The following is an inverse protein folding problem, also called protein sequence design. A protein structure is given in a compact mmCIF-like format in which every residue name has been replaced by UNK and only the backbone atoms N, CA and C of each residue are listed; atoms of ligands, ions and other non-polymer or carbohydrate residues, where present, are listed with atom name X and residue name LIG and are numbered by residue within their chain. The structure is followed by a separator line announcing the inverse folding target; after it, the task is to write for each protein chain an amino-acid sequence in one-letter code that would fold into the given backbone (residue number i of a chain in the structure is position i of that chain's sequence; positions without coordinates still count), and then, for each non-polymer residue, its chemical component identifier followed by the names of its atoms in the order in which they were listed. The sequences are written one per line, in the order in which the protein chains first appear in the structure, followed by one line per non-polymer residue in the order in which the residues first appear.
data_IF_824618121891
#
_entry.id   IF_824618121891
#
_cell.length_a   1.000
_cell.length_b   1.000
_cell.length_c   1.000
_cell.angle_alpha   90.00
_cell.angle_beta   90.00
_cell.angle_gamma   90.00
#
_symmetry.space_group_name_H-M   'P 1'
#
loop_
_entity.id
_entity.type
_entity.pdbx_description
1 polymer ?
#
# COMPACT_ATOMS: atom_id res chain seq x y z
N UNK A 1 -23.42 26.25 -11.90
CA UNK A 1 -22.19 25.87 -11.91
C UNK A 1 -21.52 24.71 -12.54
N UNK A 2 -20.82 24.54 -13.32
CA UNK A 2 -20.38 23.12 -13.79
C UNK A 2 -19.19 22.80 -12.60
N UNK A 3 -20.02 21.58 -12.48
CA UNK A 3 -18.82 20.60 -11.76
C UNK A 3 -17.42 20.32 -12.01
N UNK A 4 -16.80 21.44 -11.87
CA UNK A 4 -15.05 20.92 -12.06
C UNK A 4 -15.05 19.35 -11.46
N UNK A 5 -14.97 18.32 -12.49
CA UNK A 5 -14.76 16.91 -12.05
C UNK A 5 -13.15 16.70 -11.58
N UNK A 6 -12.98 17.42 -9.91
CA UNK A 6 -11.35 17.02 -9.73
C UNK A 6 -11.03 15.59 -10.35
N UNK A 7 -9.90 15.57 -11.26
CA UNK A 7 -9.71 14.62 -11.64
C UNK A 7 -9.03 13.69 -10.69
N UNK A 8 -9.32 12.09 -11.63
CA UNK A 8 -9.02 10.87 -10.21
C UNK A 8 -7.61 10.70 -10.48
N UNK A 9 -7.19 11.40 -11.02
CA UNK A 9 -5.11 11.90 -10.90
C UNK A 9 -4.82 12.10 -9.05
N UNK A 10 -5.76 12.38 -8.57
CA UNK A 10 -5.28 13.14 -6.99
C UNK A 10 -5.34 11.90 -6.35
N UNK A 11 -6.04 10.80 -6.64
CA UNK A 11 -6.38 9.71 -5.89
C UNK A 11 -4.94 8.47 -6.26
N UNK A 12 -4.14 8.97 -6.95
CA UNK A 12 -3.06 8.04 -7.35
C UNK A 12 -2.72 7.76 -6.50
N UNK A 13 -1.86 6.61 -5.93
CA UNK A 13 -0.77 6.44 -5.14
C UNK A 13 0.79 6.82 -6.38
N UNK A 14 1.88 7.07 -5.53
CA UNK A 14 2.96 7.70 -6.24
C UNK A 14 3.55 6.64 -7.14
N UNK A 15 3.11 5.69 -7.36
CA UNK A 15 3.21 4.86 -8.06
C UNK A 15 2.76 4.67 -9.41
N UNK A 16 1.77 4.76 -9.19
CA UNK A 16 0.76 4.84 -10.04
C UNK A 16 0.66 6.27 -10.96
N UNK A 17 0.71 7.33 -10.22
CA UNK A 17 1.18 8.56 -10.92
C UNK A 17 2.71 8.50 -11.27
N UNK A 18 3.44 7.76 -11.20
CA UNK A 18 4.84 8.04 -11.99
C UNK A 18 4.29 7.12 -13.61
N UNK A 19 3.57 6.08 -13.36
CA UNK A 19 2.87 5.25 -14.71
C UNK A 19 2.03 6.54 -15.56
N UNK A 20 1.19 7.02 -14.88
CA UNK A 20 0.25 8.07 -15.48
C UNK A 20 1.52 9.10 -16.53
N UNK A 21 2.15 9.33 -16.00
CA UNK A 21 3.52 10.66 -16.37
C UNK A 21 3.93 9.89 -17.49
N UNK A 22 4.34 8.96 -17.68
CA UNK A 22 5.15 8.04 -18.08
C UNK A 22 4.46 7.68 -19.43
N UNK A 23 3.24 7.35 -19.25
CA UNK A 23 2.00 7.18 -20.59
C UNK A 23 2.33 8.57 -20.84
N UNK A 24 1.80 9.45 -20.35
CA UNK A 24 1.62 10.77 -21.38
C UNK A 24 2.70 11.43 -21.54
N UNK A 25 3.39 11.54 -20.65
CA UNK A 25 5.04 11.76 -21.54
C UNK A 25 5.26 11.10 -23.04
N UNK A 26 4.72 9.83 -23.23
CA UNK A 26 5.24 8.85 -24.53
C UNK A 26 3.84 9.26 -25.42
N UNK A 27 2.50 9.18 -25.31
CA UNK A 27 1.59 9.62 -26.28
C UNK A 27 2.05 11.10 -26.49
N UNK A 28 2.42 12.34 -25.60
CA UNK A 28 2.99 13.41 -25.95
C UNK A 28 3.73 13.54 -27.04
N UNK A 29 4.86 12.76 -26.91
CA UNK A 29 6.24 12.20 -27.49
C UNK A 29 5.69 12.09 -29.20
N UNK A 30 4.73 10.64 -29.62
CA UNK A 30 4.37 10.90 -30.55
C UNK A 30 3.46 11.64 -30.94
N UNK A 31 2.59 12.55 -30.76
CA UNK A 31 1.73 13.46 -31.35
C UNK A 31 2.34 14.78 -32.63
N UNK A 32 2.32 14.27 -33.17
CA UNK A 32 2.45 15.15 -34.23
C UNK A 32 1.67 16.85 -34.13
N UNK A 33 0.87 17.20 -33.05
CA UNK A 33 0.43 18.46 -32.56
C UNK A 33 1.04 19.81 -32.83
N UNK A 34 0.86 20.71 -33.43
CA UNK A 34 1.46 22.11 -33.88
C UNK A 34 1.12 23.19 -33.35
N UNK A 35 0.30 22.57 -32.30
CA UNK A 35 -0.63 23.63 -31.70
C UNK A 35 0.99 24.16 -30.59
N UNK A 36 1.07 25.46 -30.14
CA UNK A 36 2.72 26.37 -29.49
C UNK A 36 2.07 26.23 -28.10
N UNK A 37 0.56 25.94 -27.38
CA UNK A 37 0.61 25.48 -26.75
C UNK A 37 0.46 24.38 -25.65
N UNK A 38 0.39 23.41 -26.77
CA UNK A 38 0.52 21.99 -26.52
C UNK A 38 1.75 21.89 -26.38
N UNK A 39 2.93 22.51 -27.11
CA UNK A 39 4.54 22.14 -27.63
C UNK A 39 5.21 23.12 -26.02
N UNK A 40 4.39 23.68 -25.74
CA UNK A 40 4.51 24.19 -24.00
C UNK A 40 4.42 23.29 -23.05
N UNK A 41 3.52 22.68 -23.39
CA UNK A 41 2.68 21.97 -22.00
C UNK A 41 3.39 20.63 -22.04
N UNK A 42 3.85 19.95 -23.16
CA UNK A 42 4.96 18.77 -23.39
C UNK A 42 6.26 19.56 -23.14
N UNK A 43 6.56 20.20 -23.20
CA UNK A 43 8.06 20.38 -22.43
C UNK A 43 7.87 21.15 -21.19
N UNK A 44 7.12 21.04 -21.26
CA UNK A 44 6.58 21.76 -18.94
C UNK A 44 7.05 20.00 -18.50
N UNK A 45 6.18 19.54 -19.42
CA UNK A 45 5.55 17.72 -18.62
C UNK A 45 7.07 17.14 -18.55
N UNK A 46 7.74 16.94 -19.92
CA UNK A 46 9.25 16.53 -20.16
C UNK A 46 9.94 16.82 -18.76
N UNK A 47 10.02 18.24 -18.59
CA UNK A 47 11.07 18.99 -17.90
C UNK A 47 10.77 18.29 -16.14
N UNK A 48 9.26 18.17 -15.42
CA UNK A 48 8.76 17.59 -14.79
C UNK A 48 9.27 16.06 -14.45
N UNK A 49 8.69 15.23 -15.97
CA UNK A 49 9.57 13.82 -15.81
C UNK A 49 10.63 14.00 -15.18
N UNK A 50 11.76 14.69 -15.90
CA UNK A 50 12.77 14.52 -15.72
C UNK A 50 13.67 14.59 -14.20
N UNK A 51 12.98 15.64 -13.71
CA UNK A 51 13.44 16.16 -12.16
C UNK A 51 12.51 14.60 -11.27
N UNK A 52 11.54 14.30 -11.53
CA UNK A 52 10.57 13.11 -11.02
C UNK A 52 11.87 11.79 -10.86
N UNK A 53 12.32 11.72 -12.43
CA UNK A 53 13.13 10.73 -12.01
C UNK A 53 14.21 10.68 -11.13
N UNK A 54 14.56 11.92 -10.93
CA UNK A 54 15.97 12.48 -9.98
C UNK A 54 15.11 11.92 -8.65
N UNK A 55 13.72 11.98 -8.58
CA UNK A 55 13.66 11.88 -6.89
C UNK A 55 13.40 10.33 -6.75
N UNK A 56 13.51 9.42 -7.86
CA UNK A 56 13.36 7.67 -7.70
C UNK A 56 14.20 7.08 -6.75
N UNK A 57 15.23 7.84 -6.59
CA UNK A 57 16.39 7.17 -6.11
C UNK A 57 16.82 7.80 -4.56
N UNK A 58 16.25 8.78 -4.38
CA UNK A 58 16.38 9.24 -3.16
C UNK A 58 16.91 8.25 -1.90
N UNK A 59 16.52 7.11 -1.76
CA UNK A 59 16.81 6.49 -0.58
C UNK A 59 16.74 4.97 -1.08
N UNK A 60 17.63 4.27 -0.84
CA UNK A 60 17.40 2.72 -1.23
C UNK A 60 17.20 2.34 -0.05
N UNK A 61 16.14 1.47 -0.02
CA UNK A 61 15.55 0.31 0.84
C UNK A 61 16.72 0.11 1.48
N UNK A 62 16.64 0.51 3.32
CA UNK A 62 17.66 -0.19 4.23
C UNK A 62 17.62 -1.88 3.92
N UNK A 63 18.87 -2.10 4.00
CA UNK A 63 19.33 -3.47 3.33
C UNK A 63 18.35 -4.58 4.95
N UNK A 64 18.38 -4.10 5.75
CA UNK A 64 17.20 -4.66 7.07
C UNK A 64 15.96 -4.84 6.46
N UNK A 65 15.22 -3.90 5.76
CA UNK A 65 13.68 -3.75 5.60
C UNK A 65 13.19 -4.99 4.84
N UNK A 66 14.14 -5.68 4.48
CA UNK A 66 13.35 -7.05 3.65
C UNK A 66 13.43 -8.16 4.88
N UNK A 67 14.21 -7.92 5.93
CA UNK A 67 14.25 -8.56 7.07
C UNK A 67 13.09 -8.61 8.03
N UNK A 68 13.04 -6.96 8.47
CA UNK A 68 12.40 -6.16 8.80
C UNK A 68 10.63 -6.71 8.55
N UNK A 69 10.31 -7.08 7.26
CA UNK A 69 9.28 -7.43 6.77
C UNK A 69 8.86 -8.53 6.98
N UNK A 70 9.83 -9.46 6.71
CA UNK A 70 9.69 -10.89 6.92
C UNK A 70 9.33 -11.32 8.30
N UNK A 71 9.72 -10.52 9.35
CA UNK A 71 9.88 -10.74 10.70
C UNK A 71 8.43 -10.16 10.96
N UNK A 72 7.94 -9.10 10.71
CA UNK A 72 6.62 -8.52 10.83
C UNK A 72 5.60 -9.58 10.33
N UNK A 73 5.81 -9.90 9.09
CA UNK A 73 4.50 -11.22 8.02
C UNK A 73 4.80 -12.33 9.82
N UNK A 74 6.01 -13.07 9.89
CA UNK A 74 5.65 -14.34 10.83
C UNK A 74 5.54 -13.97 11.76
N UNK A 75 5.29 -12.87 12.85
CA UNK A 75 4.82 -12.42 13.85
C UNK A 75 3.71 -12.47 13.19
N UNK A 76 2.94 -11.83 12.68
CA UNK A 76 1.78 -11.30 12.37
C UNK A 76 0.54 -12.80 12.54
N UNK A 77 1.52 -13.75 11.41
CA UNK A 77 0.82 -15.25 10.80
C UNK A 77 0.91 -15.87 11.95
N UNK A 78 1.47 -16.12 13.41
CA UNK A 78 2.17 -16.67 14.63
C UNK A 78 0.94 -16.36 15.41
N UNK A 79 0.48 -14.52 15.47
CA UNK A 79 -0.12 -14.17 15.97
C UNK A 79 -1.89 -14.66 15.67
N UNK A 80 -2.30 -14.75 14.23
CA UNK A 80 -3.11 -14.73 13.71
C UNK A 80 -3.43 -16.29 14.02
N UNK A 81 -2.94 -17.73 13.84
CA UNK A 81 -2.82 -18.63 14.07
C UNK A 81 -3.15 -19.54 15.91
N UNK A 82 -2.89 -18.29 16.87
CA UNK A 82 -2.82 -18.13 18.39
C UNK A 82 -4.12 -17.54 18.70
N UNK A 83 -4.77 -16.51 17.80
CA UNK A 83 -6.00 -16.42 18.05
C UNK A 83 -7.27 -17.03 17.39
N UNK A 84 -6.94 -17.78 16.57
CA UNK A 84 -8.09 -18.67 15.97
C UNK A 84 -7.55 -19.91 17.40
N UNK A 85 -6.53 -20.84 17.71
CA UNK A 85 -6.69 -21.53 18.73
C UNK A 85 -7.30 -21.24 20.00
N UNK A 86 -7.02 -19.86 20.20
CA UNK A 86 -7.81 -19.48 22.05
C UNK A 86 -9.19 -19.46 21.36
N UNK A 87 -9.55 -18.93 19.77
CA UNK A 87 -11.50 -18.92 19.75
C UNK A 87 -11.72 -20.07 20.25
N UNK A 88 -10.99 -21.40 19.32
CA UNK A 88 -11.47 -22.51 19.72
C UNK A 88 -11.66 -23.58 20.77
N UNK A 89 -10.73 -22.94 21.88
CA UNK A 89 -9.89 -23.13 22.81
C UNK A 89 -11.52 -22.52 23.86
N UNK A 90 -11.62 -21.89 23.68
CA UNK A 90 -12.96 -21.02 24.51
C UNK A 90 -14.82 -22.20 24.24
N UNK A 91 -14.37 -22.40 22.88
CA UNK A 91 -15.39 -23.23 22.61
C UNK A 91 -15.40 -24.79 23.13
N UNK A 92 -14.14 -25.28 23.92
CA UNK A 92 -14.03 -26.45 24.06
C UNK A 92 -14.97 -26.94 25.30
N UNK A 93 -15.75 -28.26 24.95
CA UNK A 93 -16.56 -29.01 26.09
C UNK A 93 -15.68 -28.98 27.54
N UNK A 94 -14.29 -29.07 27.60
CA UNK A 94 -13.60 -29.25 28.75
C UNK A 94 -13.00 -28.07 29.20
N UNK A 95 -14.14 -27.50 30.87
CA UNK A 95 -13.72 -26.53 31.50
C UNK A 95 -12.68 -25.61 31.55
N UNK A 96 -11.57 -26.73 32.07
CA UNK A 96 -10.16 -26.33 32.29
C UNK A 96 -9.72 -25.26 31.06
N UNK A 97 -10.10 -25.90 29.98
CA UNK A 97 -9.27 -25.45 28.29
C UNK A 97 -10.04 -24.32 28.68
N UNK A 98 -11.76 -23.74 28.97
CA UNK A 98 -11.69 -22.66 28.91
C UNK A 98 -11.51 -21.82 29.71
N UNK A 99 -10.98 -21.98 30.74
CA UNK A 99 -10.69 -21.09 31.86
C UNK A 99 -9.54 -20.79 31.40
N UNK A 100 -8.38 -21.69 31.11
CA UNK A 100 -6.91 -21.12 30.18
C UNK A 100 -7.15 -20.26 28.87
N UNK A 101 -8.06 -20.38 28.12
CA UNK A 101 -8.11 -19.75 26.77
C UNK A 101 -8.87 -18.24 27.48
N UNK A 102 -9.70 -18.32 28.39
CA UNK A 102 -10.18 -16.69 28.74
C UNK A 102 -9.16 -15.78 29.00
N UNK A 103 -7.94 -16.76 30.12
CA UNK A 103 -6.92 -15.77 30.15
C UNK A 103 -5.80 -15.44 28.93
N UNK A 104 -5.85 -16.80 28.63
CA UNK A 104 -4.62 -16.59 27.06
C UNK A 104 -5.60 -15.15 26.46
N UNK A 105 -7.29 -15.00 26.18
CA UNK A 105 -7.44 -13.98 25.14
C UNK A 105 -7.33 -12.57 26.19
N UNK A 106 -7.29 -12.52 27.39
CA UNK A 106 -7.03 -11.16 28.14
C UNK A 106 -5.70 -10.60 27.69
N UNK A 107 -4.55 -11.65 27.62
CA UNK A 107 -3.23 -11.39 27.81
C UNK A 107 -2.85 -10.70 26.23
N UNK A 108 -4.04 -11.71 24.99
CA UNK A 108 -3.39 -11.17 24.19
C UNK A 108 -4.40 -9.69 23.09
N UNK A 109 -5.61 -9.66 23.94
CA UNK A 109 -6.24 -8.65 23.33
C UNK A 109 -5.88 -7.27 24.17
N UNK A 110 -4.41 -6.92 25.24
CA UNK A 110 -3.78 -6.27 25.33
C UNK A 110 -2.61 -5.71 24.28
N UNK A 111 -2.31 -6.80 23.13
CA UNK A 111 -1.58 -6.66 22.24
C UNK A 111 -2.39 -6.23 20.39
N UNK A 112 -3.15 -4.95 20.68
CA UNK A 112 -3.89 -4.19 19.87
C UNK A 112 -3.20 -4.22 18.48
N UNK A 113 -2.16 -5.28 18.38
CA UNK A 113 -1.65 -4.59 16.69
C UNK A 113 -2.86 -5.82 15.78
N UNK A 114 -3.58 -5.26 15.11
CA UNK A 114 -4.43 -5.86 14.31
C UNK A 114 -3.63 -6.83 13.33
N UNK A 115 -4.50 -7.97 12.63
CA UNK A 115 -3.43 -8.39 11.95
C UNK A 115 -3.05 -7.74 10.58
N UNK A 116 -1.85 -7.25 10.08
CA UNK A 116 -1.27 -6.99 9.04
C UNK A 116 -2.27 -7.44 7.77
N UNK A 117 -3.02 -6.20 7.43
CA UNK A 117 -4.36 -6.19 6.09
C UNK A 117 -3.00 -5.76 5.25
N UNK A 118 -3.27 -6.78 4.39
CA UNK A 118 -2.17 -6.65 3.18
C UNK A 118 -3.20 -5.85 2.43
N UNK A 119 -1.90 -4.72 2.23
CA UNK A 119 -2.58 -3.23 1.31
C UNK A 119 -3.11 -4.29 -0.39
N UNK A 120 -3.75 -4.91 -0.18
CA UNK A 120 -4.60 -5.31 -1.50
C UNK A 120 -6.15 -4.86 -1.68
N UNK A 121 -6.16 -3.80 -2.06
CA UNK A 121 -6.86 -3.53 -3.13
C UNK A 121 -6.97 -4.39 -4.09
N UNK A 122 -7.81 -5.85 -3.98
CA UNK A 122 -7.85 -6.17 -5.09
C UNK A 122 -9.07 -5.58 -6.34
N UNK A 123 -8.42 -5.39 -7.34
CA UNK A 123 -8.72 -4.69 -8.63
C UNK A 123 -9.69 -5.68 -9.08
N UNK A 124 -10.92 -5.62 -8.74
CA UNK A 124 -12.08 -5.96 -9.56
C UNK A 124 -12.49 -5.12 -10.57
#
# INVERSE_FOLDING_TARGET
MEKIHVSFIKDLRNREFSHLISDVSEISAESKCKNSSFIKATNNLQSHYKKLLQLKDTKPSHYLTEVINKKVRNRTEYLACLRMRIRAALLSPIPEERIAAKRLKFWIDRYKKELFKPSLTVQT
#
